data_IF_329135436613
#
_entry.id   IF_329135436613
#
_cell.length_a   1.000
_cell.length_b   1.000
_cell.length_c   1.000
_cell.angle_alpha   90.00
_cell.angle_beta   90.00
_cell.angle_gamma   90.00
#
_symmetry.space_group_name_H-M   'P 1'
#
loop_
_entity.id
_entity.type
_entity.pdbx_description
1 polymer ?
#
# COMPACT_ATOMS: atom_id res chain seq x y z
N UNK A 1 14.27 -18.75 -12.57
CA UNK A 1 13.85 -17.63 -12.45
C UNK A 1 12.32 -16.80 -12.89
N UNK A 2 11.63 -17.10 -12.24
CA UNK A 2 10.08 -16.80 -12.62
C UNK A 2 9.90 -15.59 -12.54
N UNK A 3 10.08 -14.76 -13.79
CA UNK A 3 9.71 -13.79 -13.96
C UNK A 3 8.49 -12.79 -13.66
N UNK A 4 7.32 -13.39 -13.74
CA UNK A 4 6.28 -13.71 -13.42
C UNK A 4 6.27 -13.01 -12.00
N UNK A 5 6.84 -13.69 -11.15
CA UNK A 5 6.91 -13.39 -9.71
C UNK A 5 7.67 -12.10 -9.05
N UNK A 6 8.12 -11.80 -10.07
CA UNK A 6 9.25 -10.82 -10.22
C UNK A 6 8.26 -9.65 -10.47
N UNK A 7 7.79 -9.44 -11.49
CA UNK A 7 6.81 -8.48 -12.03
C UNK A 7 5.98 -7.62 -11.22
N UNK A 8 5.14 -9.12 -10.49
CA UNK A 8 4.13 -8.93 -9.49
C UNK A 8 4.45 -8.39 -8.30
N UNK A 9 5.59 -8.85 -7.77
CA UNK A 9 6.55 -7.86 -6.44
C UNK A 9 6.84 -6.76 -6.83
N UNK A 10 7.01 -6.21 -7.61
CA UNK A 10 7.41 -4.76 -7.91
C UNK A 10 6.11 -4.04 -8.16
N UNK A 11 5.83 -4.73 -8.88
CA UNK A 11 4.01 -3.46 -8.90
C UNK A 11 3.84 -3.73 -7.00
N UNK A 12 3.46 -4.44 -6.24
CA UNK A 12 3.04 -4.57 -5.23
C UNK A 12 3.87 -3.73 -4.33
N UNK A 13 5.61 -3.52 -4.39
CA UNK A 13 6.23 -3.04 -4.22
C UNK A 13 5.98 -1.07 -4.08
N UNK A 14 5.79 -1.28 -5.21
CA UNK A 14 5.50 -0.01 -5.99
C UNK A 14 4.05 0.65 -5.26
N UNK A 15 3.28 0.26 -5.72
CA UNK A 15 1.54 0.09 -4.92
C UNK A 15 1.85 0.67 -3.33
N UNK A 16 2.58 -0.38 -2.80
CA UNK A 16 2.70 -0.64 -1.43
C UNK A 16 3.42 0.90 -0.78
N UNK A 17 4.46 1.18 -1.56
CA UNK A 17 5.18 2.38 -1.14
C UNK A 17 4.44 4.22 -1.84
N UNK A 18 3.71 3.72 -2.30
CA UNK A 18 2.77 5.05 -2.43
C UNK A 18 1.87 5.00 -1.74
N UNK A 19 1.23 3.83 -0.93
CA UNK A 19 0.42 3.86 0.60
C UNK A 19 0.93 4.50 1.41
N UNK A 20 2.49 3.65 1.82
CA UNK A 20 3.49 4.31 2.96
C UNK A 20 3.24 5.96 2.73
N UNK A 21 3.84 6.78 1.34
CA UNK A 21 4.13 7.87 1.42
C UNK A 21 3.12 8.73 1.44
N UNK A 22 1.60 8.20 1.27
CA UNK A 22 0.34 8.66 1.92
C UNK A 22 0.14 9.54 0.56
N UNK A 23 0.30 9.18 -0.60
CA UNK A 23 -0.24 9.63 -2.33
C UNK A 23 -2.08 9.44 -2.06
N UNK A 24 -2.03 8.25 -1.79
CA UNK A 24 -3.46 7.88 -1.63
C UNK A 24 -4.42 8.61 -0.51
N UNK A 25 -3.95 9.46 0.14
CA UNK A 25 -4.32 10.39 1.13
C UNK A 25 -5.63 11.33 0.87
N UNK A 26 -5.11 12.21 0.08
CA UNK A 26 -5.72 13.05 -0.89
C UNK A 26 -7.26 12.94 -1.28
N UNK A 27 -7.32 11.48 -1.78
CA UNK A 27 -8.39 11.04 -2.40
C UNK A 27 -9.32 10.94 -1.33
N UNK A 28 -9.32 9.93 -0.27
CA UNK A 28 -9.73 9.36 0.22
C UNK A 28 -10.45 10.81 1.47
N UNK A 29 -9.59 11.87 1.75
CA UNK A 29 -10.26 12.87 2.86
C UNK A 29 -11.17 13.73 1.72
N UNK A 30 -11.32 14.08 0.79
CA UNK A 30 -12.02 14.45 0.30
C UNK A 30 -13.57 13.87 0.17
N UNK A 31 -13.59 12.81 -0.16
CA UNK A 31 -14.66 11.79 -0.15
C UNK A 31 -14.88 11.20 1.35
N UNK A 32 -14.69 11.07 2.27
CA UNK A 32 -15.17 11.20 3.63
C UNK A 32 -15.56 12.43 4.03
N UNK A 33 -15.14 13.68 3.99
CA UNK A 33 -15.45 14.95 4.22
C UNK A 33 -17.05 14.92 3.45
N UNK A 34 -17.11 15.14 2.50
CA UNK A 34 -18.26 14.79 1.61
C UNK A 34 -19.33 14.08 1.98
N UNK A 35 -19.14 13.10 2.95
CA UNK A 35 -19.91 11.85 2.88
C UNK A 35 -20.25 11.99 4.34
N UNK A 36 -20.16 13.13 4.80
CA UNK A 36 -20.22 13.25 6.67
C UNK A 36 -19.98 11.74 7.53
N UNK A 37 -19.22 10.78 7.48
CA UNK A 37 -18.35 10.03 8.44
C UNK A 37 -17.68 10.11 9.54
N UNK A 38 -18.18 10.54 10.27
CA UNK A 38 -17.40 11.15 11.76
C UNK A 38 -16.51 10.63 12.71
N UNK A 39 -16.89 8.60 12.29
CA UNK A 39 -16.55 7.81 13.13
C UNK A 39 -14.63 7.63 13.26
N UNK A 40 -14.22 7.81 12.47
CA UNK A 40 -12.37 7.57 13.15
C UNK A 40 -11.68 8.70 12.79
N UNK A 41 -10.94 8.91 13.59
CA UNK A 41 -9.96 10.64 13.53
C UNK A 41 -8.99 9.82 12.52
N UNK A 42 -8.62 10.99 12.03
CA UNK A 42 -8.10 11.33 10.72
C UNK A 42 -6.44 10.89 10.89
N UNK A 43 -5.91 10.67 12.03
CA UNK A 43 -4.60 10.16 12.53
C UNK A 43 -4.85 8.21 12.39
N UNK A 44 -6.07 8.38 12.61
CA UNK A 44 -6.09 6.84 12.65
C UNK A 44 -5.94 5.96 11.16
N UNK A 45 -6.66 6.81 10.38
CA UNK A 45 -6.77 6.41 8.63
C UNK A 45 -5.12 6.41 8.43
N UNK A 46 -4.26 7.77 8.73
CA UNK A 46 -3.01 7.43 7.66
C UNK A 46 -2.33 6.47 8.57
N UNK A 47 -2.37 5.92 10.11
CA UNK A 47 -1.57 4.83 10.65
C UNK A 47 -1.94 3.83 9.79
N UNK A 48 -3.35 2.76 9.64
CA UNK A 48 -3.63 2.06 9.03
C UNK A 48 -3.69 1.80 7.51
N UNK A 49 -3.53 3.28 6.87
CA UNK A 49 -2.69 3.14 5.41
C UNK A 49 -1.05 3.14 5.27
N UNK A 50 -0.38 3.56 6.15
CA UNK A 50 0.87 3.31 6.21
C UNK A 50 1.08 1.64 6.69
N UNK A 51 0.66 1.16 7.35
CA UNK A 51 0.22 0.19 8.11
C UNK A 51 0.45 -0.89 6.79
N UNK A 52 -1.15 -0.43 6.16
CA UNK A 52 -1.22 -1.76 4.99
C UNK A 52 -0.30 -1.27 3.97
N UNK A 53 0.32 -0.39 3.39
CA UNK A 53 1.13 0.20 2.43
C UNK A 53 2.87 -0.80 2.51
N UNK A 54 2.80 -0.52 3.97
CA UNK A 54 4.34 -1.25 4.60
C UNK A 54 4.00 -2.70 4.80
N UNK A 55 2.96 -3.29 4.49
CA UNK A 55 2.85 -4.32 4.49
C UNK A 55 2.52 -5.15 2.80
N UNK A 56 2.11 -4.45 2.21
CA UNK A 56 2.24 -4.56 0.26
C UNK A 56 3.65 -4.47 0.19
N UNK A 57 4.62 -3.38 0.72
CA UNK A 57 5.70 -3.30 0.53
C UNK A 57 6.54 -4.48 0.69
N UNK A 58 6.42 -4.78 2.02
CA UNK A 58 7.13 -6.27 2.79
C UNK A 58 6.64 -7.64 1.76
N UNK A 59 4.89 -8.20 1.50
CA UNK A 59 4.91 -8.85 0.57
C UNK A 59 5.51 -8.83 -0.45
N UNK A 60 5.51 -7.79 -1.65
CA UNK A 60 6.37 -7.58 -2.78
C UNK A 60 7.38 -7.46 -2.59
N UNK A 61 8.22 -7.46 -1.70
CA UNK A 61 9.52 -7.94 -1.50
C UNK A 61 9.84 -9.25 -1.58
N UNK A 62 9.11 -10.20 -0.23
CA UNK A 62 9.20 -11.14 -0.40
C UNK A 62 8.84 -12.22 -1.97
N UNK A 63 7.94 -11.26 -3.01
CA UNK A 63 7.29 -12.16 -4.45
C UNK A 63 8.82 -12.11 -5.13
N UNK A 64 9.68 -10.86 -4.92
CA UNK A 64 10.69 -10.65 -5.71
C UNK A 64 12.04 -11.67 -5.42
N UNK A 65 12.01 -12.00 -4.18
CA UNK A 65 12.94 -12.41 -3.89
C UNK A 65 12.78 -14.00 -4.04
N UNK A 66 11.50 -14.39 -4.08
CA UNK A 66 11.09 -15.81 -4.01
C UNK A 66 11.01 -16.35 -5.85
N UNK A 67 11.22 -15.25 -6.54
CA UNK A 67 10.79 -15.13 -7.93
C UNK A 67 12.56 -15.10 -8.60
N UNK A 68 13.32 -14.48 -7.74
CA UNK A 68 14.75 -14.63 -8.10
C UNK A 68 15.40 -15.59 -7.82
N UNK A 69 15.33 -16.50 -6.80
CA UNK A 69 15.39 -17.55 -5.76
C UNK A 69 14.82 -19.18 -6.37
N UNK A 70 13.75 -19.24 -7.42
CA UNK A 70 13.03 -20.04 -8.50
C UNK A 70 13.60 -19.28 -9.57
#
# INVERSE_FOLDING_TARGET
>A
MDVVLVVVGIGAVVLGGAGVLGFMDRTRFSLYQRHGVGDVPPEKHRQLQRLGGAFMVVAGVVFVVMGLTR
#
